data_IF_806087457074
#
_entry.id   IF_806087457074
#
_cell.length_a   1.000
_cell.length_b   1.000
_cell.length_c   1.000
_cell.angle_alpha   90.00
_cell.angle_beta   90.00
_cell.angle_gamma   90.00
#
_symmetry.space_group_name_H-M   'P 1'
#
loop_
_entity.id
_entity.type
_entity.pdbx_description
1 polymer ?
#
# COMPACT_ATOMS: atom_id res chain seq x y z
N UNK A 1 -16.57 -77.74 7.88
CA UNK A 1 -17.34 -77.02 7.97
C UNK A 1 -17.05 -75.78 9.07
N UNK A 2 -17.81 -74.64 8.73
CA UNK A 2 -17.81 -73.21 9.11
C UNK A 2 -16.56 -72.37 8.28
N UNK A 3 -17.07 -71.59 6.94
CA UNK A 3 -17.79 -70.16 7.19
C UNK A 3 -17.09 -69.07 7.66
N UNK A 4 -16.62 -68.26 6.31
CA UNK A 4 -17.32 -67.98 6.06
C UNK A 4 -16.66 -65.72 6.53
N UNK A 5 -16.07 -65.06 5.59
CA UNK A 5 -16.46 -63.61 5.24
C UNK A 5 -15.04 -62.86 4.62
N UNK A 6 -15.84 -62.23 3.63
CA UNK A 6 -14.88 -61.40 2.95
C UNK A 6 -15.50 -59.94 3.64
N UNK A 7 -14.29 -59.05 3.54
CA UNK A 7 -14.37 -57.92 3.76
C UNK A 7 -13.26 -57.35 2.54
N UNK A 8 -13.84 -56.63 1.78
CA UNK A 8 -13.62 -55.57 1.13
C UNK A 8 -13.20 -54.65 1.18
N UNK A 9 -12.17 -53.79 1.66
CA UNK A 9 -11.90 -52.26 1.66
C UNK A 9 -11.93 -51.73 1.00
N UNK A 10 -12.75 -50.99 0.58
CA UNK A 10 -13.36 -49.82 -0.54
C UNK A 10 -12.70 -49.02 -0.03
N UNK A 11 -11.29 -48.53 -0.20
CA UNK A 11 -10.48 -46.89 -0.08
C UNK A 11 -11.58 -45.86 -1.15
N UNK A 12 -12.13 -45.35 -0.64
CA UNK A 12 -12.32 -44.12 -1.08
C UNK A 12 -11.73 -42.67 -0.89
N UNK A 13 -10.90 -42.36 -2.21
CA UNK A 13 -10.37 -40.71 -2.07
C UNK A 13 -11.13 -39.92 -2.09
N UNK A 14 -11.55 -39.56 -0.83
CA UNK A 14 -12.20 -38.40 -1.08
C UNK A 14 -11.18 -36.96 -1.60
N UNK A 15 -11.72 -37.10 -3.09
CA UNK A 15 -10.98 -35.80 -3.64
C UNK A 15 -11.57 -34.53 -3.26
N UNK A 16 -10.40 -33.74 -2.49
CA UNK A 16 -10.83 -32.85 -1.83
C UNK A 16 -10.91 -31.60 -3.27
N UNK A 17 -11.83 -31.25 -3.28
CA UNK A 17 -11.81 -30.09 -3.81
C UNK A 17 -11.62 -28.62 -2.86
N UNK A 18 -10.60 -28.42 -3.42
CA UNK A 18 -9.27 -26.87 -2.45
C UNK A 18 -10.52 -25.93 -3.42
N UNK A 19 -11.57 -25.34 -2.27
CA UNK A 19 -12.30 -24.36 -2.49
C UNK A 19 -11.60 -23.21 -3.36
N UNK A 20 -11.96 -22.94 -4.42
CA UNK A 20 -11.50 -22.10 -5.07
C UNK A 20 -11.95 -20.86 -4.71
N UNK A 21 -10.89 -20.21 -3.82
CA UNK A 21 -11.01 -19.00 -3.60
C UNK A 21 -11.20 -17.88 -4.63
N UNK A 22 -12.62 -17.35 -4.64
CA UNK A 22 -12.84 -16.28 -5.38
C UNK A 22 -12.08 -15.13 -5.37
N UNK A 23 -11.29 -14.83 -6.52
CA UNK A 23 -10.28 -13.51 -6.15
C UNK A 23 -11.78 -12.37 -5.54
N UNK A 24 -10.24 -11.90 -4.63
CA UNK A 24 -10.88 -10.72 -3.27
C UNK A 24 -11.59 -9.76 -4.60
N UNK A 25 -12.98 -9.23 -3.95
CA UNK A 25 -13.76 -8.30 -4.66
C UNK A 25 -12.64 -6.83 -4.50
N UNK A 26 -12.69 -6.10 -5.78
CA UNK A 26 -11.96 -4.89 -6.44
C UNK A 26 -12.85 -4.01 -5.81
N UNK A 27 -12.04 -3.27 -5.48
CA UNK A 27 -12.25 -2.03 -5.02
C UNK A 27 -13.76 -1.38 -5.30
N UNK A 28 -14.81 -1.04 -4.83
CA UNK A 28 -16.00 -0.39 -5.26
C UNK A 28 -16.10 0.57 -6.21
N UNK A 29 -14.74 1.63 -6.18
CA UNK A 29 -14.60 2.95 -7.24
C UNK A 29 -13.24 2.99 -7.25
N UNK A 30 -12.90 3.09 -8.46
CA UNK A 30 -11.08 3.49 -8.80
C UNK A 30 -10.59 4.96 -8.04
N UNK A 31 -11.54 5.76 -7.33
CA UNK A 31 -10.83 6.36 -6.68
C UNK A 31 -10.88 6.17 -5.20
N UNK A 32 -11.49 5.17 -4.88
CA UNK A 32 -11.10 4.80 -3.31
C UNK A 32 -10.08 3.60 -3.99
N UNK A 33 -9.54 3.02 -4.54
CA UNK A 33 -8.62 2.16 -4.69
C UNK A 33 -7.64 2.82 -4.90
N UNK A 34 -7.44 3.87 -5.37
CA UNK A 34 -6.37 5.04 -5.78
C UNK A 34 -6.10 5.56 -4.00
N UNK A 35 -6.86 6.39 -3.49
CA UNK A 35 -7.01 6.26 -1.93
C UNK A 35 -5.94 4.99 -1.11
N UNK A 36 -6.23 4.27 -1.35
CA UNK A 36 -5.45 2.91 -0.89
C UNK A 36 -4.63 2.23 -0.92
N UNK A 37 -4.37 2.45 -2.16
CA UNK A 37 -2.79 3.00 -2.90
C UNK A 37 -1.47 3.74 -2.42
N UNK A 38 -2.43 5.32 -2.46
CA UNK A 38 -1.80 6.10 -1.97
C UNK A 38 -1.42 5.96 -0.55
N UNK A 39 -2.38 5.03 0.35
CA UNK A 39 -1.90 5.19 1.45
C UNK A 39 -0.89 3.94 1.75
N UNK A 40 -1.16 2.91 1.09
CA UNK A 40 -0.33 1.65 1.49
C UNK A 40 1.44 2.16 1.19
N UNK A 41 1.71 2.90 0.16
CA UNK A 41 2.92 3.81 -0.39
C UNK A 41 3.62 4.72 0.70
N UNK A 42 2.39 5.60 0.99
CA UNK A 42 3.07 6.47 1.99
C UNK A 42 3.25 5.65 3.54
N UNK A 43 2.67 4.92 3.85
CA UNK A 43 2.87 3.69 4.75
C UNK A 43 4.71 3.27 5.11
N UNK A 44 4.95 3.29 3.79
CA UNK A 44 6.26 2.37 3.56
C UNK A 44 7.30 3.42 4.22
N UNK A 45 7.11 4.96 3.60
CA UNK A 45 7.81 6.38 3.59
C UNK A 45 7.85 7.01 6.00
N UNK A 46 6.27 6.40 6.57
CA UNK A 46 6.56 6.71 7.33
C UNK A 46 6.74 5.97 8.44
N UNK A 47 8.26 6.43 8.63
CA UNK A 47 9.15 5.92 10.23
C UNK A 47 8.62 6.02 11.31
N UNK A 48 7.91 5.73 11.78
CA UNK A 48 7.49 5.86 13.43
C UNK A 48 9.00 6.69 14.18
N UNK A 49 8.58 7.87 14.94
CA UNK A 49 10.28 8.57 15.18
C UNK A 49 10.90 8.95 14.85
N UNK A 50 10.94 8.71 13.20
CA UNK A 50 12.61 9.32 12.36
C UNK A 50 11.45 10.68 12.26
N UNK A 51 10.52 11.17 12.01
CA UNK A 51 10.24 12.59 11.93
C UNK A 51 9.01 12.97 12.27
N UNK A 52 8.81 14.35 13.02
CA UNK A 52 7.29 14.37 14.10
C UNK A 52 6.43 14.95 13.03
N UNK A 53 6.59 15.50 11.91
CA UNK A 53 5.57 15.69 10.87
C UNK A 53 6.19 15.52 9.78
N UNK A 54 5.13 14.83 8.64
CA UNK A 54 5.04 14.37 7.74
C UNK A 54 3.73 15.37 6.70
N UNK A 55 4.68 15.44 5.58
CA UNK A 55 3.50 16.57 4.42
C UNK A 55 3.23 15.54 3.37
N UNK A 56 1.81 15.43 3.15
CA UNK A 56 1.77 14.53 2.00
C UNK A 56 1.35 15.60 0.48
N UNK A 57 1.72 14.94 -0.58
CA UNK A 57 1.40 15.79 -1.75
C UNK A 57 0.71 13.97 -2.70
N UNK A 58 0.21 15.03 -3.53
CA UNK A 58 -0.15 13.44 -4.58
C UNK A 58 -0.05 14.41 -6.15
N UNK A 59 -0.93 13.62 -7.16
CA UNK A 59 -0.15 14.02 -8.74
C UNK A 59 -0.57 15.54 -8.89
N UNK A 60 0.65 15.40 -9.39
CA UNK A 60 0.85 17.65 -9.74
C UNK A 60 0.54 18.86 -8.33
N UNK A 61 1.24 17.72 -7.90
CA UNK A 61 1.38 18.87 -6.13
C UNK A 61 0.09 19.16 -5.61
N UNK A 62 -0.84 18.29 -5.89
CA UNK A 62 -2.53 18.25 -5.23
C UNK A 62 -2.13 17.77 -3.99
N UNK A 63 -3.46 18.82 -2.94
CA UNK A 63 -3.12 17.84 -1.41
C UNK A 63 -4.19 16.63 -1.45
N UNK A 64 -3.45 15.48 -1.05
CA UNK A 64 -4.47 14.45 -0.76
C UNK A 64 -5.77 14.76 0.02
N UNK A 65 -6.91 14.28 -0.25
CA UNK A 65 -8.47 13.81 0.50
C UNK A 65 -8.18 13.81 1.90
N UNK A 66 -9.22 14.71 2.46
CA UNK A 66 -9.11 14.55 4.06
C UNK A 66 -9.56 13.18 4.64
N UNK A 67 -10.37 12.70 4.09
CA UNK A 67 -10.47 10.82 4.03
C UNK A 67 -8.92 10.31 4.08
N UNK A 68 -7.93 10.32 3.48
CA UNK A 68 -6.72 10.16 3.06
C UNK A 68 -5.82 10.34 4.23
N UNK A 69 -5.67 11.19 4.47
CA UNK A 69 -5.26 12.22 6.23
C UNK A 69 -5.45 11.35 7.21
N UNK A 70 -6.78 11.53 7.30
CA UNK A 70 -7.69 10.80 8.51
C UNK A 70 -7.06 9.30 8.84
N UNK A 71 -6.71 8.76 8.09
CA UNK A 71 -6.08 7.35 8.13
C UNK A 71 -4.78 7.07 9.05
N UNK A 72 -4.60 8.35 9.31
CA UNK A 72 -3.21 8.56 9.61
C UNK A 72 -2.64 9.05 11.37
N UNK A 73 -4.15 9.64 11.84
CA UNK A 73 -4.31 10.10 12.62
C UNK A 73 -3.62 9.52 14.09
N UNK A 74 -3.95 8.10 14.07
CA UNK A 74 -2.84 7.07 15.41
C UNK A 74 -1.87 6.33 15.19
N UNK A 75 -0.91 6.73 14.22
CA UNK A 75 0.36 5.61 13.40
C UNK A 75 1.40 6.38 14.38
N UNK A 76 1.50 7.54 15.45
CA UNK A 76 2.25 8.43 15.96
C UNK A 76 2.98 10.01 15.45
N UNK A 77 3.38 9.57 14.53
CA UNK A 77 3.38 11.06 13.61
C UNK A 77 2.58 11.89 13.07
N UNK A 78 2.58 13.17 12.96
CA UNK A 78 1.69 13.67 12.46
C UNK A 78 1.60 14.10 10.95
N UNK A 79 0.74 13.46 10.43
CA UNK A 79 0.54 13.64 8.84
C UNK A 79 -0.54 14.63 8.90
N UNK A 80 -0.33 15.66 8.01
CA UNK A 80 -1.12 16.57 7.01
C UNK A 80 -0.91 17.23 5.75
N UNK A 81 -1.49 17.75 5.29
CA UNK A 81 -1.81 17.89 3.43
C UNK A 81 -0.41 19.40 3.32
N UNK A 82 -0.39 18.74 2.14
CA UNK A 82 1.26 19.24 1.49
C UNK A 82 0.95 20.96 1.49
N UNK A 83 -0.11 21.30 1.16
CA UNK A 83 -0.31 23.12 1.18
C UNK A 83 -0.28 23.32 2.80
N UNK A 84 -0.14 22.23 3.87
CA UNK A 84 0.04 22.87 5.40
C UNK A 84 1.71 23.20 5.58
N UNK A 85 2.28 23.05 4.94
CA UNK A 85 3.86 23.36 4.80
C UNK A 85 4.20 24.79 4.77
N UNK A 86 4.42 25.23 5.69
CA UNK A 86 5.06 26.55 6.36
C UNK A 86 6.53 26.82 6.84
N UNK A 87 7.03 27.78 6.22
CA UNK A 87 8.63 28.02 6.84
C UNK A 87 8.81 27.98 7.93
N UNK A 88 7.83 27.56 9.32
CA UNK A 88 8.50 27.35 10.38
C UNK A 88 8.45 25.38 10.64
N UNK A 89 7.88 25.16 10.03
CA UNK A 89 7.88 23.74 9.81
C UNK A 89 8.72 22.96 8.99
N UNK A 90 9.27 23.61 7.83
CA UNK A 90 10.00 23.19 6.93
C UNK A 90 11.98 22.93 7.27
N UNK A 91 11.96 23.35 8.48
CA UNK A 91 13.83 23.16 8.20
C UNK A 91 13.57 21.97 9.18
N UNK A 92 14.14 20.85 8.93
CA UNK A 92 14.73 19.95 9.47
C UNK A 92 13.97 19.03 10.30
N UNK A 93 12.79 19.19 10.38
CA UNK A 93 11.45 18.51 11.37
C UNK A 93 10.81 18.15 10.83
N UNK A 94 10.54 18.33 9.73
CA UNK A 94 9.25 17.47 8.51
C UNK A 94 10.01 16.42 7.29
N UNK A 95 9.15 15.87 6.98
CA UNK A 95 9.50 14.77 5.72
C UNK A 95 8.17 15.30 4.80
N UNK A 96 8.86 15.52 3.45
CA UNK A 96 7.77 16.01 2.19
C UNK A 96 7.88 14.55 1.34
N UNK A 97 6.58 14.03 1.49
CA UNK A 97 6.22 12.76 0.43
C UNK A 97 5.27 12.82 -0.44
N UNK A 98 5.47 12.45 -1.85
CA UNK A 98 4.77 12.95 -2.90
C UNK A 98 4.45 11.65 -3.87
N UNK A 99 3.51 11.45 -4.05
CA UNK A 99 2.69 10.16 -4.78
C UNK A 99 2.69 11.21 -5.94
N UNK A 100 3.63 10.76 -7.44
CA UNK A 100 3.77 11.38 -8.86
C UNK A 100 2.66 10.75 -9.67
N UNK A 101 2.65 9.97 -9.40
CA UNK A 101 1.60 8.88 -10.57
C UNK A 101 1.14 7.52 -10.11
N UNK A 102 -0.02 7.32 -10.66
CA UNK A 102 -0.35 5.54 -10.66
C UNK A 102 -0.51 5.31 -11.94
N UNK A 103 -0.37 3.95 -12.00
CA UNK A 103 -0.27 3.44 -13.64
C UNK A 103 -0.55 2.21 -13.53
N UNK A 104 -2.11 1.66 -13.82
CA UNK A 104 -2.76 0.73 -13.74
C UNK A 104 -1.63 -0.57 -14.45
N UNK A 105 -1.59 -1.63 -14.51
CA UNK A 105 -0.82 -2.44 -15.42
C UNK A 105 -2.05 -3.28 -15.57
N UNK A 106 -2.80 -3.85 -14.52
CA UNK A 106 -4.04 -4.77 -14.69
C UNK A 106 -5.28 -4.64 -13.95
N UNK A 107 -6.22 -5.25 -13.42
CA UNK A 107 -7.24 -5.02 -12.65
C UNK A 107 -6.91 -4.82 -10.91
N UNK A 108 -5.68 -5.79 -10.80
CA UNK A 108 -4.74 -6.19 -9.04
C UNK A 108 -3.45 -5.62 -9.01
N UNK A 109 -2.88 -5.36 -10.06
CA UNK A 109 -1.66 -5.04 -9.83
C UNK A 109 -1.23 -3.26 -10.58
N UNK A 110 -0.70 -2.19 -9.85
CA UNK A 110 -0.62 -0.99 -10.24
C UNK A 110 0.93 -0.68 -10.14
N UNK A 111 1.92 0.21 -11.22
CA UNK A 111 3.00 1.12 -10.33
C UNK A 111 2.78 2.49 -9.86
N UNK A 112 3.42 2.34 -8.68
CA UNK A 112 3.22 4.33 -8.48
C UNK A 112 4.67 4.62 -8.29
N UNK A 113 4.59 5.99 -8.80
CA UNK A 113 6.18 6.40 -8.57
C UNK A 113 5.81 7.79 -7.37
N UNK A 114 7.10 7.24 -6.57
CA UNK A 114 7.10 8.30 -5.58
C UNK A 114 8.25 8.87 -5.53
N UNK A 115 7.91 10.24 -3.99
CA UNK A 115 9.44 10.41 -3.89
C UNK A 115 9.14 11.10 -2.44
N UNK A 116 10.40 11.17 -1.60
CA UNK A 116 10.61 11.97 -0.59
C UNK A 116 11.24 13.02 -0.03
N UNK A 117 11.32 13.97 -0.02
CA UNK A 117 12.37 15.11 0.37
C UNK A 117 12.77 15.25 2.20
N UNK A 118 13.85 15.39 2.76
CA UNK A 118 14.34 15.84 3.92
C UNK A 118 14.62 17.37 4.01
N UNK A 119 13.60 18.31 3.95
CA UNK A 119 14.04 19.65 4.20
C UNK A 119 14.73 20.14 2.48
N UNK A 120 15.87 20.77 2.89
CA UNK A 120 16.75 21.02 1.17
C UNK A 120 17.87 20.22 1.14
N UNK A 121 18.09 19.51 1.78
CA UNK A 121 19.22 18.69 2.21
C UNK A 121 19.29 17.27 1.08
N UNK A 122 18.43 16.56 1.33
CA UNK A 122 18.30 15.22 0.76
C UNK A 122 17.12 14.71 -0.23
N UNK A 123 17.08 14.26 -1.07
CA UNK A 123 15.69 14.09 -1.65
C UNK A 123 15.67 12.69 -2.04
N UNK A 124 15.02 11.76 -2.19
CA UNK A 124 14.90 10.13 -2.73
C UNK A 124 13.27 9.53 -3.31
N UNK A 125 13.54 9.37 -4.79
CA UNK A 125 13.09 8.76 -5.34
C UNK A 125 12.56 7.19 -5.81
N UNK A 126 11.02 6.48 -5.06
CA UNK A 126 11.30 5.35 -5.57
C UNK A 126 9.79 4.82 -6.10
N UNK A 127 10.14 3.75 -6.62
CA UNK A 127 8.89 3.38 -7.70
C UNK A 127 8.39 1.96 -6.83
N UNK A 128 7.34 1.72 -6.89
CA UNK A 128 6.48 0.40 -6.46
C UNK A 128 5.79 -0.11 -6.97
N UNK A 129 5.95 -1.39 -7.10
CA UNK A 129 5.12 -2.10 -7.75
C UNK A 129 3.58 -2.59 -6.59
N UNK A 130 2.68 -2.46 -6.70
CA UNK A 130 1.43 -3.03 -5.74
C UNK A 130 0.71 -3.98 -6.14
N UNK A 131 0.46 -5.21 -5.68
CA UNK A 131 -1.15 -6.08 -6.07
C UNK A 131 -1.78 -6.15 -4.98
N UNK A 132 -2.95 -6.11 -5.09
CA UNK A 132 -4.07 -6.30 -5.04
C UNK A 132 -4.74 -7.34 -4.43
N UNK A 133 -4.42 -8.12 -2.88
CA UNK A 133 -4.45 -9.55 -2.56
C UNK A 133 -4.97 -9.62 -1.18
N UNK A 134 -5.57 -10.41 -0.38
CA UNK A 134 -5.97 -10.08 0.65
C UNK A 134 -7.17 -8.75 1.22
N UNK A 135 -7.65 -8.95 0.04
CA UNK A 135 -8.73 -7.46 0.19
C UNK A 135 -7.92 -6.11 0.68
N UNK A 136 -6.94 -6.22 0.26
CA UNK A 136 -5.80 -4.80 0.22
C UNK A 136 -4.95 -4.91 -0.88
N UNK A 137 -4.45 -3.62 -1.07
CA UNK A 137 -3.14 -3.13 -1.85
C UNK A 137 -1.53 -3.56 -1.01
N UNK A 138 -0.58 -4.32 -1.41
CA UNK A 138 0.20 -4.72 -0.64
C UNK A 138 1.47 -4.32 -1.76
N UNK A 139 2.65 -3.72 -1.36
CA UNK A 139 4.07 -4.00 -1.85
C UNK A 139 4.54 -5.00 -2.09
N UNK A 140 4.26 -5.15 -3.94
CA UNK A 140 5.14 -6.63 -4.08
C UNK A 140 6.63 -6.04 -4.20
N UNK A 141 6.96 -4.84 -4.70
CA UNK A 141 8.43 -4.88 -5.03
C UNK A 141 8.84 -3.26 -4.92
N UNK A 142 10.17 -2.96 -4.81
CA UNK A 142 10.49 -1.25 -4.13
C UNK A 142 11.41 -1.36 -5.07
N UNK A 143 11.55 -0.24 -5.75
CA UNK A 143 12.50 0.26 -7.06
C UNK A 143 13.26 1.54 -6.83
N UNK A 144 14.30 1.55 -5.86
CA UNK A 144 14.96 3.05 -6.01
C UNK A 144 15.63 3.53 -7.65
N UNK A 145 14.70 4.67 -7.67
CA UNK A 145 14.78 5.31 -8.85
C UNK A 145 15.68 6.24 -9.12
N UNK A 146 16.30 7.55 -8.03
CA UNK A 146 17.37 8.08 -7.82
C UNK A 146 17.40 8.82 -6.03
N UNK A 147 18.32 9.14 -6.14
CA UNK A 147 18.76 9.99 -5.10
C UNK A 147 19.58 11.04 -4.99
N UNK A 148 19.49 12.14 -4.68
CA UNK A 148 20.20 13.70 -4.64
C UNK A 148 19.88 13.86 -3.24
#
# INVERSE_FOLDING_TARGET
MYKSLTVLALYLIAIGCKPQSSPPPLPVSKIEAEEDIREAVFREYIVPNKFPIYFLWIENGKDPNESLVNRFKNIGPVVKKGSELNSKNAIGQSMRLTIKKITWINATEVEVIGSAWVGPESAIGIDYVLEFSDDHWKIKERKPSWES
#
